data_IF_542591818122
#
_entry.id   IF_542591818122
#
_cell.length_a   1.000
_cell.length_b   1.000
_cell.length_c   1.000
_cell.angle_alpha   90.00
_cell.angle_beta   90.00
_cell.angle_gamma   90.00
#
_symmetry.space_group_name_H-M   'P 1'
#
loop_
_entity.id
_entity.type
_entity.pdbx_description
1 polymer ?
#
# COMPACT_ATOMS: atom_id res chain seq x y z
N UNK A 1 6.32 41.00 5.32
CA UNK A 1 6.49 39.54 4.71
C UNK A 1 6.69 38.60 6.15
N UNK A 2 8.21 38.79 6.39
CA UNK A 2 8.61 38.08 7.53
C UNK A 2 8.28 37.68 8.55
N UNK A 3 7.53 39.35 9.30
CA UNK A 3 7.13 39.33 10.62
C UNK A 3 5.60 38.24 10.83
N UNK A 4 4.83 38.75 9.73
CA UNK A 4 3.26 38.08 9.16
C UNK A 4 3.84 36.31 9.23
N UNK A 5 4.51 36.25 8.63
CA UNK A 5 4.97 34.71 8.26
C UNK A 5 5.45 34.22 9.91
N UNK A 6 6.04 34.49 10.66
CA UNK A 6 6.76 33.77 11.97
C UNK A 6 5.25 33.96 12.63
N UNK A 7 4.64 35.30 12.76
CA UNK A 7 3.35 35.24 13.14
C UNK A 7 2.18 34.05 13.17
N UNK A 8 2.04 33.65 11.89
CA UNK A 8 1.38 32.62 11.05
C UNK A 8 1.94 31.22 11.71
N UNK A 9 3.22 31.30 11.68
CA UNK A 9 4.08 29.80 12.32
C UNK A 9 3.64 29.70 13.67
N UNK A 10 3.90 30.66 14.61
CA UNK A 10 3.82 30.93 15.92
C UNK A 10 2.39 30.63 16.44
N UNK A 11 1.05 31.12 15.79
CA UNK A 11 -0.14 30.89 16.12
C UNK A 11 -0.48 29.58 15.89
N UNK A 12 0.23 28.91 14.32
CA UNK A 12 -0.14 27.27 14.04
C UNK A 12 0.42 26.37 15.34
N UNK A 13 1.48 26.99 15.96
CA UNK A 13 2.40 26.24 17.02
C UNK A 13 1.80 26.08 18.35
N UNK A 14 0.64 27.34 18.65
CA UNK A 14 0.15 27.35 19.71
C UNK A 14 -1.32 26.83 19.81
N UNK A 15 -2.24 26.26 18.54
CA UNK A 15 -3.07 25.69 18.16
C UNK A 15 -2.69 23.70 18.80
N UNK A 16 -2.70 23.50 20.21
CA UNK A 16 -2.18 22.44 20.94
C UNK A 16 -3.03 21.18 20.56
N UNK A 17 -4.06 21.44 20.10
CA UNK A 17 -5.34 20.63 20.10
C UNK A 17 -5.18 19.88 18.18
N UNK A 18 -5.55 21.30 17.68
CA UNK A 18 -5.11 20.70 16.14
C UNK A 18 -3.58 19.84 15.70
N UNK A 19 -2.20 20.23 16.54
CA UNK A 19 -1.52 20.04 16.23
C UNK A 19 -1.16 18.68 16.86
N UNK A 20 -1.92 17.96 18.40
CA UNK A 20 -1.99 16.66 19.07
C UNK A 20 -2.86 15.87 18.13
N UNK A 21 -4.29 16.15 17.74
CA UNK A 21 -5.02 15.02 16.55
C UNK A 21 -4.21 15.11 15.57
N UNK A 22 -3.91 16.25 14.92
CA UNK A 22 -3.40 15.87 13.76
C UNK A 22 -2.09 15.29 13.37
N UNK A 23 -1.39 14.95 14.69
CA UNK A 23 0.61 14.26 14.35
C UNK A 23 0.26 13.13 15.20
N UNK A 24 -0.62 12.90 16.51
CA UNK A 24 -0.94 11.97 17.21
C UNK A 24 -1.15 10.56 16.90
N UNK A 25 -2.45 10.92 16.30
CA UNK A 25 -3.03 9.55 15.80
C UNK A 25 -2.40 8.77 14.66
N UNK A 26 -1.50 9.51 13.53
CA UNK A 26 -0.48 9.16 12.21
C UNK A 26 0.64 8.33 13.23
N UNK A 27 0.98 9.01 14.43
CA UNK A 27 1.96 8.51 15.35
C UNK A 27 1.57 7.61 15.92
N UNK A 28 0.33 7.28 16.85
CA UNK A 28 0.05 6.11 17.28
C UNK A 28 -0.48 4.64 16.58
N UNK A 29 -0.92 4.90 15.25
CA UNK A 29 -1.26 3.98 14.20
C UNK A 29 -0.09 3.57 13.99
N UNK A 30 1.39 4.37 13.68
CA UNK A 30 1.94 3.96 13.20
C UNK A 30 3.38 2.69 13.98
N UNK A 31 2.77 3.28 15.85
CA UNK A 31 3.46 2.44 16.24
C UNK A 31 2.65 1.32 16.75
N UNK A 32 1.42 1.21 16.42
CA UNK A 32 0.58 -0.06 16.87
C UNK A 32 0.69 -0.72 15.50
N UNK A 33 1.18 -0.46 14.18
CA UNK A 33 1.25 -1.07 13.44
C UNK A 33 2.77 -1.60 13.13
N UNK A 34 3.50 -0.72 13.25
CA UNK A 34 4.82 -1.26 13.87
C UNK A 34 5.06 -2.16 14.85
N UNK A 35 4.34 -2.51 16.48
CA UNK A 35 4.34 -3.60 17.38
C UNK A 35 3.29 -4.43 16.56
N UNK A 36 2.10 -4.63 15.35
CA UNK A 36 2.21 -5.70 15.00
C UNK A 36 2.73 -6.72 14.01
N UNK A 37 3.65 -5.53 12.84
CA UNK A 37 4.37 -6.29 12.13
C UNK A 37 5.63 -5.96 12.30
N UNK A 38 5.76 -6.06 13.29
CA UNK A 38 7.41 -6.08 13.75
C UNK A 38 7.81 -7.45 13.07
N UNK A 39 9.11 -7.38 12.39
CA UNK A 39 9.66 -8.68 12.15
C UNK A 39 10.47 -9.21 13.47
N UNK A 40 9.09 -10.29 13.74
CA UNK A 40 10.11 -11.20 14.66
C UNK A 40 11.03 -11.55 13.90
N UNK A 41 12.14 -11.62 14.85
CA UNK A 41 13.61 -12.18 14.65
C UNK A 41 13.20 -13.51 13.48
N UNK A 42 14.55 -13.47 12.80
CA UNK A 42 14.44 -14.91 11.97
C UNK A 42 14.43 -16.02 12.75
N UNK A 43 14.26 -16.33 13.77
CA UNK A 43 13.92 -17.51 14.57
C UNK A 43 13.02 -17.41 14.96
N UNK A 44 12.15 -16.72 15.09
CA UNK A 44 10.55 -16.70 15.64
C UNK A 44 9.08 -16.98 14.59
N UNK A 45 9.80 -16.54 13.00
CA UNK A 45 9.26 -16.44 11.74
C UNK A 45 9.27 -18.04 11.44
N UNK A 46 9.30 -19.12 12.02
CA UNK A 46 9.25 -20.63 11.56
C UNK A 46 7.86 -20.45 11.30
N UNK A 47 7.69 -20.41 10.12
CA UNK A 47 5.93 -20.32 9.78
C UNK A 47 5.86 -21.94 9.84
N UNK A 48 4.68 -21.78 10.56
CA UNK A 48 4.52 -23.58 10.46
C UNK A 48 4.42 -24.04 8.85
N UNK A 49 5.11 -25.30 9.07
CA UNK A 49 5.04 -26.36 7.56
C UNK A 49 3.77 -26.45 6.74
N UNK A 50 3.78 -25.55 5.89
CA UNK A 50 2.30 -25.85 5.05
C UNK A 50 2.24 -27.17 4.35
N UNK A 51 1.33 -28.03 4.41
CA UNK A 51 1.23 -29.50 3.97
C UNK A 51 0.03 -29.27 2.88
N UNK A 52 0.23 -29.39 1.69
CA UNK A 52 -0.35 -29.67 0.60
C UNK A 52 -0.59 -30.78 -0.22
N UNK A 53 -1.82 -31.24 -0.34
CA UNK A 53 -2.15 -32.65 -1.20
C UNK A 53 -2.45 -31.98 -2.50
N UNK A 54 -1.87 -32.74 -3.73
CA UNK A 54 -1.69 -33.03 -4.99
C UNK A 54 -2.58 -33.76 -5.32
N UNK A 55 -3.63 -34.16 -6.76
CA UNK A 55 -4.27 -35.12 -6.97
C UNK A 55 -3.47 -35.94 -7.86
N UNK A 56 -3.17 -36.99 -8.34
CA UNK A 56 -2.08 -37.28 -8.78
C UNK A 56 -2.63 -37.82 -10.60
N UNK A 57 -2.35 -37.16 -11.66
CA UNK A 57 -2.68 -36.78 -13.07
C UNK A 57 -3.66 -36.07 -13.61
N UNK A 58 -3.37 -34.60 -12.60
CA UNK A 58 -4.63 -33.38 -13.08
C UNK A 58 -3.33 -32.37 -13.86
N UNK A 59 -2.37 -32.65 -13.34
CA UNK A 59 -1.13 -31.37 -13.92
C UNK A 59 0.08 -32.16 -13.85
N UNK A 60 0.90 -32.28 -15.27
CA UNK A 60 2.86 -33.15 -14.79
C UNK A 60 3.37 -31.75 -14.14
N UNK A 61 3.24 -30.54 -14.95
CA UNK A 61 3.52 -29.04 -14.40
C UNK A 61 3.77 -28.32 -13.37
N UNK A 62 2.62 -28.76 -12.52
CA UNK A 62 2.40 -28.12 -11.34
C UNK A 62 3.41 -28.49 -10.30
N UNK A 63 3.87 -30.11 -10.61
CA UNK A 63 4.82 -30.46 -9.14
C UNK A 63 6.24 -29.83 -9.21
N UNK A 64 6.61 -29.48 -10.44
CA UNK A 64 7.45 -29.14 -11.11
C UNK A 64 7.67 -27.43 -10.79
N UNK A 65 6.63 -26.63 -10.84
CA UNK A 65 6.85 -25.41 -10.21
C UNK A 65 6.53 -25.49 -9.25
N UNK A 66 6.52 -26.15 -8.02
CA UNK A 66 6.52 -26.46 -6.72
C UNK A 66 8.02 -26.41 -6.31
N UNK A 67 8.56 -27.68 -7.21
CA UNK A 67 9.84 -28.07 -7.04
C UNK A 67 10.68 -26.55 -7.06
N UNK A 68 10.78 -26.09 -8.40
CA UNK A 68 11.42 -24.63 -8.47
C UNK A 68 10.63 -23.61 -7.43
N UNK A 69 9.55 -23.84 -6.32
CA UNK A 69 9.36 -23.00 -5.62
C UNK A 69 10.11 -23.43 -4.14
N UNK A 70 11.26 -24.24 -4.43
CA UNK A 70 11.76 -24.95 -3.33
C UNK A 70 11.20 -26.04 -2.26
N UNK A 71 9.73 -26.35 -2.48
CA UNK A 71 8.47 -26.94 -1.86
C UNK A 71 8.81 -28.45 -1.65
N UNK A 72 9.23 -29.01 -0.58
CA UNK A 72 9.78 -30.59 -0.63
C UNK A 72 8.54 -31.28 -0.48
N UNK A 73 9.13 -32.49 -1.57
CA UNK A 73 7.83 -33.34 -1.90
C UNK A 73 8.11 -34.86 -0.10
N UNK A 74 6.83 -34.46 0.36
CA UNK A 74 6.57 -35.54 1.39
C UNK A 74 5.96 -36.90 0.74
N UNK A 75 5.80 -37.68 1.57
CA UNK A 75 5.31 -39.22 1.59
C UNK A 75 4.39 -40.07 2.06
N UNK A 76 3.23 -39.71 1.93
CA UNK A 76 2.11 -40.13 2.59
C UNK A 76 2.02 -41.82 2.80
N UNK A 77 2.29 -42.39 3.84
CA UNK A 77 1.95 -43.95 3.53
C UNK A 77 1.27 -44.36 5.21
N UNK A 78 0.90 -45.40 5.43
CA UNK A 78 0.30 -45.79 6.56
C UNK A 78 -0.76 -44.72 7.15
N UNK A 79 -1.29 -43.71 7.00
CA UNK A 79 -1.76 -42.67 7.77
C UNK A 79 -0.59 -41.94 8.57
N UNK A 80 0.61 -41.80 8.58
CA UNK A 80 1.41 -41.12 8.63
C UNK A 80 2.74 -40.71 7.54
N UNK A 81 2.82 -39.22 7.88
CA UNK A 81 3.98 -38.18 6.66
C UNK A 81 5.09 -38.68 7.13
N UNK A 82 5.73 -39.19 6.34
CA UNK A 82 7.17 -39.12 5.68
C UNK A 82 7.79 -37.84 5.64
N UNK A 83 8.22 -36.77 6.30
CA UNK A 83 8.92 -35.40 5.80
C UNK A 83 9.96 -35.71 5.77
N UNK A 84 10.40 -35.20 4.37
CA UNK A 84 12.01 -34.71 4.36
C UNK A 84 11.50 -33.22 5.11
N UNK A 85 12.16 -33.36 6.76
CA UNK A 85 11.61 -31.97 7.22
C UNK A 85 12.88 -31.14 6.27
N UNK A 86 12.30 -29.85 6.17
CA UNK A 86 12.52 -28.54 5.44
C UNK A 86 13.54 -27.94 6.09
N UNK A 87 14.43 -27.68 4.99
CA UNK A 87 15.88 -27.06 5.69
C UNK A 87 15.26 -25.61 6.69
N UNK A 88 15.73 -26.08 7.54
CA UNK A 88 15.13 -24.88 8.63
C UNK A 88 15.03 -22.73 8.08
N UNK A 89 16.35 -22.70 7.14
CA UNK A 89 16.40 -21.55 6.34
C UNK A 89 15.50 -21.85 5.03
N UNK A 90 14.89 -22.95 4.45
CA UNK A 90 14.02 -22.54 3.18
C UNK A 90 13.37 -21.30 3.71
N UNK A 91 13.23 -20.75 3.10
CA UNK A 91 12.03 -19.24 2.72
C UNK A 91 10.46 -19.35 2.39
N UNK A 92 10.16 -20.66 2.49
CA UNK A 92 8.70 -21.01 2.10
C UNK A 92 8.76 -22.35 2.30
N UNK A 93 8.22 -22.80 3.88
CA UNK A 93 8.31 -24.09 4.82
C UNK A 93 7.01 -24.92 3.81
N UNK A 94 7.25 -25.30 2.62
CA UNK A 94 6.04 -26.07 2.04
C UNK A 94 6.67 -27.26 1.44
N UNK A 95 5.21 -28.34 2.19
CA UNK A 95 5.79 -29.78 2.02
C UNK A 95 4.59 -29.98 0.78
N UNK A 96 4.52 -30.53 0.23
CA UNK A 96 3.60 -31.48 -0.88
C UNK A 96 3.62 -32.96 -0.96
N UNK A 97 2.31 -33.26 -1.24
CA UNK A 97 1.94 -34.84 -1.28
C UNK A 97 1.60 -35.33 -2.57
N UNK A 98 1.46 -36.19 -3.10
CA UNK A 98 0.62 -36.77 -4.09
C UNK A 98 -0.18 -38.05 -3.55
N UNK A 99 -1.36 -37.86 -3.53
CA UNK A 99 -2.74 -38.77 -4.07
C UNK A 99 -3.36 -39.09 -4.85
N UNK A 100 -3.55 -40.53 -4.77
CA UNK A 100 -4.48 -41.21 -6.12
C UNK A 100 -5.73 -40.89 -5.48
N UNK A 101 -6.38 -40.28 -4.98
CA UNK A 101 -7.94 -40.23 -4.61
C UNK A 101 -7.90 -38.36 -3.97
N UNK A 102 -9.01 -37.86 -4.60
CA UNK A 102 -9.56 -37.33 -3.48
C UNK A 102 -10.05 -37.34 -2.48
N UNK A 103 -10.75 -38.52 -2.22
CA UNK A 103 -11.15 -39.06 -1.27
C UNK A 103 -9.94 -39.53 -0.31
N UNK A 104 -8.80 -40.07 -0.66
CA UNK A 104 -7.85 -40.04 0.06
C UNK A 104 -7.09 -38.80 0.70
N UNK A 105 -6.70 -37.70 -0.32
CA UNK A 105 -6.61 -36.52 -0.11
C UNK A 105 -7.23 -35.82 1.49
N UNK A 106 -8.93 -36.15 0.58
CA UNK A 106 -9.90 -35.65 1.78
C UNK A 106 -9.56 -36.40 3.61
N UNK A 107 -9.27 -37.74 3.93
CA UNK A 107 -8.87 -38.26 4.67
C UNK A 107 -7.77 -37.76 5.73
N UNK A 108 -6.58 -37.81 4.79
CA UNK A 108 -5.28 -37.12 5.28
C UNK A 108 -5.77 -35.77 5.83
N UNK A 109 -6.62 -34.90 5.02
CA UNK A 109 -6.66 -33.27 5.66
C UNK A 109 -7.90 -33.44 6.73
N UNK A 110 -8.92 -34.38 7.20
CA UNK A 110 -9.59 -34.53 8.01
C UNK A 110 -8.66 -35.20 9.28
N UNK A 111 -7.83 -36.02 8.69
CA UNK A 111 -6.86 -36.39 10.09
C UNK A 111 -5.95 -35.12 10.48
N UNK A 112 -5.87 -34.30 10.09
CA UNK A 112 -5.02 -32.86 9.85
C UNK A 112 -3.77 -33.00 9.49
N UNK A 113 -3.29 -34.10 8.89
CA UNK A 113 -1.89 -34.51 8.19
C UNK A 113 -1.85 -33.77 6.57
N UNK A 114 -2.63 -32.85 6.35
CA UNK A 114 -2.44 -32.10 5.47
C UNK A 114 -3.43 -30.76 5.34
N UNK A 115 -2.95 -29.25 5.11
CA UNK A 115 -3.63 -28.58 4.88
C UNK A 115 -5.01 -27.92 4.12
N UNK A 116 -4.18 -28.47 3.11
CA UNK A 116 -4.99 -28.23 1.94
C UNK A 116 -5.11 -29.21 0.64
N UNK A 117 -5.74 -29.31 -0.20
CA UNK A 117 -6.08 -30.05 -1.21
C UNK A 117 -5.97 -28.76 -2.47
N UNK A 118 -5.08 -29.22 -3.63
CA UNK A 118 -5.27 -28.60 -5.16
C UNK A 118 -5.89 -29.72 -5.80
N UNK A 119 -7.21 -29.32 -6.23
CA UNK A 119 -8.24 -29.93 -6.92
C UNK A 119 -7.88 -29.64 -8.54
N UNK A 120 -7.34 -28.27 -8.66
CA UNK A 120 -7.15 -28.02 -9.97
C UNK A 120 -6.57 -27.11 -10.25
N UNK A 121 -5.12 -26.81 -10.53
CA UNK A 121 -4.14 -25.77 -10.11
C UNK A 121 -4.62 -24.30 -11.18
N UNK A 122 -4.40 -25.30 -12.36
CA UNK A 122 -5.44 -24.12 -13.88
C UNK A 122 -6.34 -23.72 -13.19
N UNK A 123 -7.63 -24.03 -12.70
CA UNK A 123 -8.83 -23.43 -12.30
C UNK A 123 -8.53 -22.80 -11.33
N UNK A 124 -7.31 -22.72 -10.63
CA UNK A 124 -7.60 -22.14 -9.11
C UNK A 124 -8.41 -23.42 -8.43
N UNK A 125 -8.95 -23.99 -8.49
CA UNK A 125 -9.68 -24.66 -7.61
C UNK A 125 -9.01 -25.45 -6.40
N UNK A 126 -9.59 -25.68 -4.90
CA UNK A 126 -8.88 -26.08 -3.56
C UNK A 126 -10.11 -26.26 -2.77
N UNK A 127 -9.47 -27.39 -1.64
CA UNK A 127 -10.18 -27.21 -0.64
C UNK A 127 -9.15 -27.14 0.46
N UNK A 128 -9.79 -26.73 1.45
CA UNK A 128 -8.90 -26.04 2.72
C UNK A 128 -10.03 -26.49 4.31
N UNK A 129 -8.86 -26.91 5.00
CA UNK A 129 -9.63 -27.49 6.26
C UNK A 129 -9.93 -25.96 7.33
N UNK A 130 -10.75 -25.45 7.62
CA UNK A 130 -11.71 -24.30 7.85
C UNK A 130 -10.42 -23.66 9.23
N UNK A 131 -9.34 -23.72 9.56
CA UNK A 131 -8.65 -23.52 10.86
C UNK A 131 -7.68 -22.70 10.60
N UNK A 132 -7.11 -22.25 9.36
CA UNK A 132 -5.69 -21.63 9.51
C UNK A 132 -5.73 -20.81 8.00
N UNK A 133 -6.22 -19.11 8.29
CA UNK A 133 -6.42 -18.10 7.22
C UNK A 133 -5.17 -17.87 6.68
N UNK A 134 -3.82 -18.03 7.08
CA UNK A 134 -2.62 -18.25 6.81
C UNK A 134 -2.09 -19.32 5.26
N UNK A 135 -2.43 -20.83 5.81
CA UNK A 135 -2.40 -21.18 4.54
C UNK A 135 -3.41 -20.80 3.54
N UNK A 136 -4.54 -20.84 3.53
CA UNK A 136 -5.16 -20.28 2.62
C UNK A 136 -4.86 -19.04 1.53
N UNK A 137 -4.31 -18.19 2.45
CA UNK A 137 -3.42 -17.06 1.23
C UNK A 137 -2.22 -17.80 0.65
N UNK A 138 -1.44 -18.37 1.34
CA UNK A 138 -0.22 -19.25 0.45
C UNK A 138 -0.47 -19.92 -0.67
N UNK A 139 -1.77 -20.93 -0.52
CA UNK A 139 -2.10 -21.86 -1.55
C UNK A 139 -2.84 -20.54 -2.50
N UNK A 140 -3.95 -19.46 -2.49
CA UNK A 140 -4.14 -19.04 -3.12
C UNK A 140 -2.91 -17.93 -4.03
N UNK A 141 -1.93 -17.89 -3.30
CA UNK A 141 -0.74 -17.35 -4.08
C UNK A 141 -0.29 -18.17 -4.46
N UNK A 142 0.15 -19.03 -4.12
CA UNK A 142 0.87 -20.35 -5.14
C UNK A 142 -0.12 -20.57 -6.31
N UNK A 143 -1.11 -20.68 -6.06
CA UNK A 143 -2.14 -20.79 -7.37
C UNK A 143 -2.56 -20.24 -8.72
N UNK A 144 -2.48 -18.59 -8.26
CA UNK A 144 -2.51 -17.37 -8.64
C UNK A 144 -1.19 -17.38 -9.67
N UNK A 145 -0.11 -17.52 -8.65
CA UNK A 145 1.44 -17.57 -9.40
C UNK A 145 1.46 -18.20 -10.83
N UNK A 146 0.71 -19.77 -10.60
CA UNK A 146 0.85 -20.68 -11.69
C UNK A 146 -0.03 -20.06 -12.96
N UNK A 147 -1.10 -19.62 -11.94
CA UNK A 147 -2.11 -19.27 -13.28
C UNK A 147 -1.38 -18.42 -14.10
N UNK A 148 -0.60 -17.30 -13.48
CA UNK A 148 0.18 -16.33 -14.18
C UNK A 148 0.64 -16.55 -15.30
N UNK A 149 1.86 -17.59 -14.58
CA UNK A 149 2.81 -18.30 -15.23
C UNK A 149 2.21 -19.41 -16.52
N UNK A 150 1.42 -19.89 -16.28
CA UNK A 150 0.94 -20.61 -17.39
C UNK A 150 0.03 -19.92 -18.40
N UNK A 151 -0.97 -19.03 -17.96
CA UNK A 151 -1.40 -17.94 -19.04
C UNK A 151 0.20 -16.77 -19.76
N UNK A 152 0.81 -16.48 -19.51
CA UNK A 152 1.88 -15.95 -19.65
C UNK A 152 3.01 -16.88 -20.91
N UNK A 153 2.78 -18.55 -20.59
CA UNK A 153 3.33 -19.57 -21.53
C UNK A 153 2.33 -19.63 -22.59
N UNK A 154 1.40 -19.21 -22.67
CA UNK A 154 -0.04 -19.50 -23.90
C UNK A 154 -0.12 -18.28 -24.21
N UNK A 155 0.60 -16.71 -24.00
CA UNK A 155 0.58 -15.80 -24.48
C UNK A 155 1.36 -16.06 -25.47
N UNK A 156 2.82 -16.22 -25.00
CA UNK A 156 4.10 -16.70 -25.52
C UNK A 156 4.21 -17.34 -26.46
N UNK A 157 3.81 -18.49 -26.66
CA UNK A 157 3.65 -19.45 -27.63
C UNK A 157 2.51 -19.20 -28.69
N UNK A 158 1.20 -18.46 -28.06
CA UNK A 158 0.18 -17.77 -29.41
C UNK A 158 1.32 -16.65 -30.15
N UNK A 159 2.10 -15.62 -29.20
CA UNK A 159 2.56 -14.33 -29.82
C UNK A 159 3.74 -14.90 -31.03
N UNK A 160 4.52 -16.38 -30.75
CA UNK A 160 5.42 -17.13 -31.25
C UNK A 160 4.82 -17.37 -32.53
N UNK A 161 3.48 -17.69 -32.74
CA UNK A 161 2.59 -18.50 -33.91
C UNK A 161 2.29 -17.32 -34.84
N UNK A 162 2.46 -16.12 -34.27
CA UNK A 162 1.58 -15.08 -35.22
C UNK A 162 2.53 -13.83 -35.56
N UNK A 163 3.53 -14.40 -34.85
CA UNK A 163 4.81 -13.43 -35.18
C UNK A 163 5.25 -13.78 -37.06
N UNK A 164 5.48 -12.57 -37.97
CA UNK A 164 5.98 -13.07 -38.92
C UNK A 164 7.18 -13.72 -39.26
N UNK A 165 7.92 -14.36 -40.02
CA UNK A 165 9.34 -14.73 -40.17
C UNK A 165 10.49 -13.99 -39.95
N UNK A 166 10.31 -13.20 -39.77
CA UNK A 166 11.42 -11.90 -40.48
C UNK A 166 11.91 -11.70 -38.95
N UNK A 167 11.63 -12.18 -37.99
CA UNK A 167 12.18 -11.74 -36.39
C UNK A 167 13.75 -13.33 -36.30
N UNK A 168 14.83 -13.03 -36.19
CA UNK A 168 16.15 -13.93 -35.33
C UNK A 168 15.37 -15.33 -33.85
N UNK A 169 15.49 -15.89 -34.54
CA UNK A 169 15.36 -17.03 -33.38
C UNK A 169 16.07 -17.12 -31.56
N UNK A 170 17.22 -16.05 -32.04
CA UNK A 170 17.66 -15.65 -31.05
C UNK A 170 17.06 -14.26 -29.94
N UNK A 171 16.18 -13.31 -31.04
CA UNK A 171 15.59 -12.58 -30.48
C UNK A 171 14.07 -13.17 -29.87
N UNK A 172 13.76 -14.43 -30.24
CA UNK A 172 12.48 -14.64 -29.64
C UNK A 172 12.88 -16.04 -28.45
N UNK A 173 14.27 -16.51 -28.33
CA UNK A 173 14.20 -16.93 -26.91
C UNK A 173 14.86 -15.33 -25.97
N UNK A 174 15.19 -15.04 -26.36
CA UNK A 174 15.49 -13.69 -25.06
C UNK A 174 14.22 -12.98 -24.98
N UNK A 175 12.88 -12.89 -25.44
CA UNK A 175 11.86 -12.72 -25.41
C UNK A 175 11.07 -13.61 -24.03
N UNK A 176 11.80 -14.99 -25.09
CA UNK A 176 11.33 -16.11 -23.65
C UNK A 176 11.37 -15.96 -22.09
N UNK A 177 13.00 -15.57 -22.52
CA UNK A 177 13.85 -15.31 -21.11
C UNK A 177 13.64 -14.20 -20.05
N UNK A 178 13.31 -13.37 -21.16
CA UNK A 178 12.66 -12.19 -20.13
C UNK A 178 11.35 -12.14 -19.55
N UNK A 179 10.61 -13.34 -20.01
CA UNK A 179 9.66 -13.72 -19.22
C UNK A 179 9.58 -14.85 -17.90
N UNK A 180 10.55 -14.88 -18.08
CA UNK A 180 11.21 -15.63 -16.61
C UNK A 180 10.88 -14.93 -15.02
N UNK A 181 9.61 -16.27 -14.71
CA UNK A 181 9.43 -15.90 -13.49
C UNK A 181 10.14 -14.59 -12.46
N UNK A 182 9.42 -13.53 -12.23
CA UNK A 182 9.67 -12.48 -11.26
C UNK A 182 10.40 -13.39 -9.90
N UNK A 183 11.79 -13.44 -9.61
CA UNK A 183 12.11 -13.77 -8.39
C UNK A 183 11.47 -13.49 -7.08
N UNK A 184 10.53 -12.34 -7.06
CA UNK A 184 9.64 -11.79 -6.24
C UNK A 184 8.66 -13.07 -5.24
N UNK A 185 7.97 -13.49 -6.43
CA UNK A 185 7.22 -15.14 -5.90
C UNK A 185 7.83 -15.73 -5.09
N UNK A 186 9.23 -15.87 -4.48
CA UNK A 186 9.93 -16.24 -3.33
C UNK A 186 9.23 -15.14 -2.10
N UNK A 187 8.65 -14.41 -1.80
CA UNK A 187 8.96 -13.41 -1.08
C UNK A 187 7.34 -12.93 -0.36
N UNK A 188 6.01 -13.92 -1.50
CA UNK A 188 5.07 -13.30 -1.44
C UNK A 188 4.24 -13.66 0.22
N UNK A 189 4.74 -14.20 1.32
CA UNK A 189 4.45 -13.52 2.94
C UNK A 189 5.28 -12.46 2.92
N UNK A 190 6.42 -11.64 2.56
CA UNK A 190 7.16 -10.88 2.92
C UNK A 190 6.51 -9.45 2.25
N UNK A 191 6.02 -9.83 1.04
CA UNK A 191 5.27 -8.89 0.10
C UNK A 191 3.95 -8.34 0.43
N UNK A 192 3.21 -9.36 1.38
CA UNK A 192 1.91 -8.60 1.64
C UNK A 192 2.19 -7.73 2.96
N UNK A 193 3.60 -8.12 3.90
CA UNK A 193 3.13 -7.24 4.70
C UNK A 193 4.09 -6.30 4.73
N UNK A 194 4.88 -6.08 3.74
CA UNK A 194 5.59 -4.91 3.03
C UNK A 194 4.69 -3.82 2.29
N UNK A 195 3.50 -4.45 1.90
CA UNK A 195 2.44 -3.66 0.74
C UNK A 195 1.62 -2.72 2.12
N UNK A 196 1.20 -4.11 3.25
CA UNK A 196 0.42 -3.37 4.21
C UNK A 196 1.32 -2.15 5.10
N UNK A 197 2.37 -2.92 5.19
CA UNK A 197 3.52 -1.47 5.83
C UNK A 197 3.42 -0.28 5.33
N UNK A 198 3.69 -0.46 3.64
CA UNK A 198 3.54 0.73 2.77
C UNK A 198 2.28 1.77 2.91
N UNK A 199 1.25 1.03 2.48
CA UNK A 199 -0.07 1.39 2.42
C UNK A 199 -0.12 2.22 3.96
N UNK A 200 -0.11 1.94 4.98
CA UNK A 200 0.13 2.28 6.36
C UNK A 200 1.02 3.70 5.96
N UNK A 201 2.33 3.63 6.12
CA UNK A 201 3.04 4.73 5.60
C UNK A 201 2.60 5.68 4.94
N UNK A 202 1.85 5.20 3.92
CA UNK A 202 1.38 6.39 2.77
C UNK A 202 -0.22 7.11 3.40
N UNK A 203 -0.77 6.13 4.05
CA UNK A 203 -1.85 6.64 5.23
C UNK A 203 -1.57 8.11 5.88
N UNK A 204 -0.64 7.62 6.58
CA UNK A 204 0.00 8.57 7.73
C UNK A 204 0.87 9.60 7.07
N UNK A 205 1.29 9.52 5.73
CA UNK A 205 1.25 10.50 4.98
C UNK A 205 0.23 11.51 4.47
N UNK A 206 -0.47 10.97 3.89
CA UNK A 206 -1.95 11.45 3.88
C UNK A 206 -2.75 11.96 4.28
N UNK A 207 -2.49 12.12 6.33
CA UNK A 207 -3.20 12.50 6.93
C UNK A 207 -3.07 13.89 7.15
N UNK A 208 -2.34 14.39 6.46
CA UNK A 208 -1.75 15.60 6.36
C UNK A 208 -3.21 16.48 6.24
N UNK A 209 -4.13 15.57 5.22
CA UNK A 209 -5.65 16.08 4.64
C UNK A 209 -6.42 16.46 5.84
N UNK A 210 -6.26 16.54 7.15
CA UNK A 210 -6.78 17.06 8.47
C UNK A 210 -6.26 18.49 8.79
N UNK A 211 -5.07 18.68 8.24
CA UNK A 211 -5.35 20.33 8.74
C UNK A 211 -4.76 21.28 7.66
N UNK A 212 -5.33 20.51 6.65
CA UNK A 212 -6.11 21.38 5.71
C UNK A 212 -7.40 21.97 5.95
N UNK A 213 -8.55 21.10 6.62
CA UNK A 213 -9.70 21.60 6.80
C UNK A 213 -9.30 22.84 8.46
N UNK A 214 -8.71 22.82 9.04
CA UNK A 214 -7.77 23.47 10.14
C UNK A 214 -7.37 24.93 9.45
N UNK A 215 -6.42 24.64 8.65
CA UNK A 215 -6.29 25.98 7.77
C UNK A 215 -7.34 27.02 7.31
N UNK A 216 -8.41 26.27 6.73
CA UNK A 216 -9.22 27.21 6.34
C UNK A 216 -10.33 27.54 7.60
N UNK A 217 -10.39 26.71 8.50
CA UNK A 217 -10.73 27.65 9.91
C UNK A 217 -10.58 28.68 10.41
N UNK A 218 -9.17 28.71 10.41
CA UNK A 218 -8.08 30.21 10.99
C UNK A 218 -8.51 31.46 9.63
N UNK A 219 -9.03 31.00 8.56
CA UNK A 219 -9.08 32.09 7.57
C UNK A 219 -10.85 32.44 7.46
N UNK A 220 -11.79 31.86 8.20
CA UNK A 220 -13.34 32.01 8.25
C UNK A 220 -13.62 32.85 9.28
N UNK A 221 -14.32 33.96 9.51
CA UNK A 221 -14.61 34.68 11.05
C UNK A 221 -16.09 33.59 11.71
N UNK A 222 -16.70 32.95 11.06
CA UNK A 222 -17.80 32.36 11.86
C UNK A 222 -17.12 30.89 12.34
N UNK A 223 -15.92 30.63 12.14
CA UNK A 223 -15.21 29.36 12.67
C UNK A 223 -14.61 29.53 13.74
N UNK A 224 -14.29 31.04 14.11
CA UNK A 224 -13.53 31.33 15.42
C UNK A 224 -12.69 32.38 15.76
N UNK A 225 -12.25 32.74 16.86
CA UNK A 225 -11.52 34.03 17.30
C UNK A 225 -10.89 34.73 16.24
N UNK A 226 -9.72 33.34 15.86
CA UNK A 226 -9.07 33.85 14.96
C UNK A 226 -9.11 34.13 13.61
N UNK A 227 -9.87 33.53 12.63
CA UNK A 227 -10.94 33.86 11.66
C UNK A 227 -11.75 35.10 11.53
N UNK A 228 -11.90 35.87 12.82
CA UNK A 228 -12.44 37.02 12.84
C UNK A 228 -11.00 38.53 12.71
N UNK A 229 -9.69 38.06 13.34
CA UNK A 229 -8.90 38.80 13.94
C UNK A 229 -8.76 38.92 12.34
N UNK A 230 -7.97 37.61 11.54
CA UNK A 230 -7.88 37.79 9.55
C UNK A 230 -8.86 38.39 9.04
N UNK A 231 -10.29 38.55 9.41
CA UNK A 231 -11.18 38.81 8.44
C UNK A 231 -11.02 40.83 8.19
N UNK A 232 -11.03 41.24 9.46
CA UNK A 232 -10.58 42.79 9.85
C UNK A 232 -8.75 43.37 9.50
N UNK A 233 -8.77 42.28 9.19
CA UNK A 233 -6.86 42.56 8.68
C UNK A 233 -7.04 43.26 7.53
N UNK A 234 -6.26 44.57 6.93
CA UNK A 234 -5.71 45.03 6.20
C UNK A 234 -5.33 44.04 4.94
N UNK A 235 -5.09 42.91 5.37
CA UNK A 235 -4.34 41.81 4.71
C UNK A 235 -5.09 41.37 3.29
N UNK A 236 -4.73 40.91 2.13
CA UNK A 236 -5.84 39.81 1.36
C UNK A 236 -5.74 38.78 1.52
N UNK A 237 -7.18 38.50 1.45
CA UNK A 237 -7.23 37.23 1.65
C UNK A 237 -6.08 35.80 1.08
N UNK A 238 -5.92 36.45 -0.17
CA UNK A 238 -5.05 35.59 -1.15
C UNK A 238 -3.11 35.32 -0.31
N UNK A 239 -2.98 36.80 -0.17
CA UNK A 239 -1.75 36.59 0.76
C UNK A 239 -1.52 36.20 2.37
N UNK A 240 -2.84 36.44 2.94
CA UNK A 240 -2.88 35.18 4.14
C UNK A 240 -3.52 34.00 4.03
N UNK A 241 -3.86 33.45 2.77
CA UNK A 241 -3.63 31.77 2.66
C UNK A 241 -2.58 31.45 2.37
N UNK A 242 -1.41 32.06 1.73
CA UNK A 242 -0.28 31.57 1.18
C UNK A 242 0.89 31.84 2.16
N UNK A 243 0.67 32.52 3.41
CA UNK A 243 1.58 32.78 4.44
C UNK A 243 0.86 31.69 5.57
N UNK A 244 -0.32 31.45 5.37
CA UNK A 244 -0.68 30.02 6.11
C UNK A 244 -0.09 28.49 5.86
N UNK A 245 -0.45 28.66 4.43
CA UNK A 245 0.02 27.27 3.92
C UNK A 245 1.41 26.98 4.14
N UNK A 246 2.16 28.33 3.71
CA UNK A 246 3.66 28.16 3.44
C UNK A 246 4.03 27.83 5.32
N UNK A 247 3.22 28.14 6.40
CA UNK A 247 3.73 28.08 7.58
C UNK A 247 3.42 27.01 7.97
N UNK A 248 2.17 26.24 7.65
CA UNK A 248 2.01 24.63 7.08
C UNK A 248 2.97 23.95 6.84
N UNK A 249 3.73 24.26 5.13
CA UNK A 249 4.84 23.70 4.94
C UNK A 249 5.94 23.52 6.11
N UNK A 250 6.08 24.43 6.30
CA UNK A 250 7.23 23.97 7.19
C UNK A 250 6.93 23.59 8.72
N UNK A 251 6.00 23.38 9.16
CA UNK A 251 5.98 22.18 10.11
C UNK A 251 6.12 20.94 9.71
N UNK A 252 5.69 20.53 8.38
CA UNK A 252 5.20 19.37 7.84
C UNK A 252 7.29 19.42 7.34
N UNK A 253 7.55 19.98 7.14
CA UNK A 253 8.78 19.53 6.68
C UNK A 253 9.56 18.64 8.18
N UNK A 254 8.97 19.59 9.36
CA UNK A 254 9.85 18.91 10.77
C UNK A 254 8.96 18.06 10.99
N UNK A 255 7.51 17.67 10.36
CA UNK A 255 6.85 16.03 10.51
C UNK A 255 7.46 15.11 9.72
N UNK A 256 7.58 15.33 8.54
CA UNK A 256 8.17 14.59 7.60
C UNK A 256 10.09 13.92 8.13
N UNK A 257 10.88 14.76 8.59
CA UNK A 257 11.79 14.59 9.06
C UNK A 257 11.65 13.61 10.66
N UNK A 258 10.76 13.91 11.27
CA UNK A 258 9.85 12.64 12.94
C UNK A 258 9.57 11.86 12.68
N UNK A 259 9.09 11.86 11.05
CA UNK A 259 8.30 10.62 10.41
C UNK A 259 9.30 9.72 10.03
N UNK A 260 10.24 10.26 9.12
CA UNK A 260 11.16 9.54 8.57
C UNK A 260 12.22 8.67 10.04
N UNK A 261 12.20 9.30 10.76
CA UNK A 261 13.49 8.79 12.05
C UNK A 261 12.48 7.95 12.77
N UNK A 262 11.44 7.93 13.25
CA UNK A 262 10.39 7.25 13.79
C UNK A 262 10.02 5.83 12.76
N UNK A 263 10.43 5.95 11.30
CA UNK A 263 10.11 4.82 10.39
C UNK A 263 12.01 4.23 10.67
N UNK A 264 12.60 4.89 10.76
CA UNK A 264 14.21 4.03 11.28
C UNK A 264 14.17 3.51 12.61
N UNK A 265 13.36 4.48 13.31
CA UNK A 265 13.68 3.59 14.76
C UNK A 265 13.02 2.37 14.97
N UNK A 266 11.87 2.21 14.19
CA UNK A 266 10.89 1.40 14.73
C UNK A 266 11.32 -0.11 13.57
N UNK A 267 12.36 0.17 12.96
CA UNK A 267 12.76 -0.92 12.04
C UNK A 267 12.25 -1.05 10.57
N UNK A 268 11.48 -0.07 10.41
CA UNK A 268 11.15 0.07 8.97
C UNK A 268 12.49 0.16 7.58
N UNK A 269 12.97 -0.88 7.71
CA UNK A 269 14.09 -1.01 6.42
C UNK A 269 13.46 -0.55 5.35
N UNK A 270 12.92 -1.88 4.71
CA UNK A 270 12.27 -2.06 3.45
C UNK A 270 11.60 -0.73 3.14
N UNK A 271 11.71 0.62 3.94
CA UNK A 271 11.02 2.01 3.03
C UNK A 271 12.41 2.65 3.62
N UNK A 272 13.16 2.36 4.81
CA UNK A 272 14.42 3.50 5.18
C UNK A 272 15.34 3.14 4.39
N UNK A 273 15.93 2.07 3.95
CA UNK A 273 17.12 1.65 3.56
C UNK A 273 17.46 2.22 1.86
N UNK A 274 16.50 2.91 1.45
CA UNK A 274 15.83 3.35 -0.15
C UNK A 274 16.93 4.97 -0.10
N UNK A 275 16.61 5.44 -1.36
CA UNK A 275 17.05 6.81 -1.62
C UNK A 275 16.47 7.69 -0.49
N UNK A 276 17.27 8.01 0.85
CA UNK A 276 16.59 8.48 2.13
C UNK A 276 16.09 10.47 1.00
N UNK A 277 16.54 10.58 0.06
CA UNK A 277 16.54 11.71 -0.30
C UNK A 277 15.12 12.22 -0.90
N UNK A 278 14.75 11.08 -1.78
CA UNK A 278 13.62 10.59 -2.23
C UNK A 278 12.54 10.26 -1.72
N UNK A 279 12.36 9.38 -0.44
CA UNK A 279 11.74 9.12 0.24
C UNK A 279 10.95 10.70 0.99
N UNK A 280 12.02 11.18 1.47
CA UNK A 280 11.70 12.34 2.37
C UNK A 280 11.07 13.25 1.36
N UNK A 281 11.36 13.25 0.35
CA UNK A 281 10.30 14.30 -0.72
C UNK A 281 9.10 13.63 -1.41
N UNK A 282 8.98 12.51 -1.68
CA UNK A 282 7.61 11.52 -1.51
C UNK A 282 6.94 11.81 -0.14
N UNK A 283 7.05 11.78 0.52
CA UNK A 283 6.45 11.91 1.94
C UNK A 283 5.97 13.29 2.00
N UNK A 284 7.22 14.43 1.84
CA UNK A 284 6.36 15.55 1.94
C UNK A 284 5.62 15.66 0.93
N UNK A 285 6.00 15.67 -0.79
CA UNK A 285 4.64 15.75 -1.55
C UNK A 285 3.48 15.19 -1.16
N UNK A 286 3.66 14.12 -0.67
CA UNK A 286 2.63 13.60 -0.03
C UNK A 286 1.62 14.08 0.85
N UNK A 287 1.87 14.54 1.46
CA UNK A 287 1.64 15.36 2.98
C UNK A 287 1.20 16.83 2.16
N UNK A 288 1.68 17.25 1.31
CA UNK A 288 1.12 18.88 0.17
C UNK A 288 -0.23 18.85 -0.45
N UNK A 289 -0.04 17.01 -1.00
CA UNK A 289 -1.07 16.86 -1.55
C UNK A 289 -2.61 16.79 -0.34
N UNK A 290 -1.94 16.09 0.80
CA UNK A 290 -3.21 16.00 1.96
C UNK A 290 -3.83 17.08 2.31
N UNK A 291 -2.90 17.99 2.76
CA UNK A 291 -3.46 19.50 2.96
C UNK A 291 -4.22 20.32 1.83
N UNK A 292 -3.80 20.30 0.69
CA UNK A 292 -4.55 20.88 0.04
C UNK A 292 -6.09 20.36 -0.25
N UNK A 293 -6.43 19.21 -0.84
CA UNK A 293 -7.16 18.62 -0.60
C UNK A 293 -8.24 18.67 0.50
N UNK A 294 -7.97 18.89 1.80
CA UNK A 294 -8.22 19.17 2.75
C UNK A 294 -8.85 20.55 2.89
N UNK A 295 -8.00 21.20 2.07
CA UNK A 295 -8.52 22.84 2.05
C UNK A 295 -9.66 23.07 1.12
N UNK A 296 -9.70 22.01 0.10
CA UNK A 296 -10.47 22.04 -0.68
C UNK A 296 -11.67 21.48 -0.07
N UNK A 297 -11.59 20.52 0.55
CA UNK A 297 -13.01 19.94 1.09
C UNK A 297 -13.51 20.41 2.35
N UNK A 298 -12.73 21.74 2.93
CA UNK A 298 -13.64 22.68 3.77
C UNK A 298 -14.01 23.72 3.08
N UNK A 299 -13.53 23.85 2.00
CA UNK A 299 -14.61 25.00 1.06
C UNK A 299 -15.48 24.82 0.60
N UNK A 300 -15.82 23.47 0.22
CA UNK A 300 -16.82 23.08 -0.03
C UNK A 300 -18.03 22.91 1.09
N UNK A 301 -17.79 22.65 2.06
CA UNK A 301 -18.60 22.56 3.27
C UNK A 301 -17.98 23.53 4.42
N UNK A 302 -18.34 24.75 4.04
CA UNK A 302 -17.53 26.14 5.04
C UNK A 302 -18.73 26.22 6.03
N UNK A 303 -19.59 25.73 6.37
CA UNK A 303 -21.02 26.22 7.65
C UNK A 303 -20.95 24.64 8.71
N UNK A 304 -20.92 23.58 8.11
CA UNK A 304 -20.68 22.11 8.65
C UNK A 304 -19.44 21.38 9.23
N UNK A 305 -18.88 22.42 10.11
CA UNK A 305 -17.66 21.95 11.13
C UNK A 305 -17.96 20.39 11.90
N UNK A 306 -18.37 19.71 12.01
CA UNK A 306 -18.74 18.67 12.86
C UNK A 306 -18.72 17.62 11.63
N UNK A 307 -18.97 18.22 10.59
CA UNK A 307 -18.55 17.33 9.34
C UNK A 307 -17.93 17.24 8.81
N UNK A 308 -16.92 18.39 8.72
CA UNK A 308 -15.58 18.74 8.12
C UNK A 308 -14.85 17.38 8.92
N UNK A 309 -15.15 17.69 10.43
CA UNK A 309 -14.13 17.13 11.48
C UNK A 309 -14.24 15.43 10.78
N UNK A 310 -15.42 15.10 10.69
CA UNK A 310 -15.20 14.17 10.83
C UNK A 310 -15.12 13.23 9.13
N UNK A 311 -15.33 14.08 7.95
CA UNK A 311 -14.32 13.70 6.43
C UNK A 311 -12.97 14.33 7.19
N UNK A 312 -12.54 14.59 8.14
CA UNK A 312 -10.74 14.39 8.58
C UNK A 312 -10.58 13.59 8.40
N UNK A 313 -10.93 12.62 9.36
CA UNK A 313 -10.83 11.35 9.86
C UNK A 313 -11.03 10.32 9.12
N UNK A 314 -12.27 10.23 8.77
CA UNK A 314 -13.08 9.07 7.70
C UNK A 314 -12.55 9.01 6.62
N UNK A 315 -11.94 10.26 6.07
CA UNK A 315 -11.79 10.11 4.18
C UNK A 315 -10.53 9.51 4.40
N UNK A 316 -9.39 9.98 4.98
CA UNK A 316 -8.11 9.42 4.78
C UNK A 316 -8.18 8.06 5.10
N UNK A 317 -8.99 7.58 6.34
CA UNK A 317 -8.81 6.03 6.64
C UNK A 317 -9.71 5.25 5.83
N UNK A 318 -11.34 5.58 4.88
CA UNK A 318 -11.22 5.11 3.78
C UNK A 318 -10.52 5.22 2.43
N UNK A 319 -9.71 5.78 2.49
CA UNK A 319 -8.40 5.88 0.92
C UNK A 319 -7.66 4.84 1.76
N UNK A 320 -7.24 4.97 2.67
CA UNK A 320 -5.98 3.76 2.77
C UNK A 320 -6.39 2.81 3.08
N UNK A 321 -7.94 2.58 3.75
CA UNK A 321 -8.61 0.73 3.24
C UNK A 321 -8.41 0.49 2.06
N UNK A 322 -9.09 1.06 0.93
CA UNK A 322 -9.04 0.87 -0.25
C UNK A 322 -7.78 0.76 -0.68
N UNK A 323 -6.48 1.60 -0.28
CA UNK A 323 -5.63 0.99 -0.35
C UNK A 323 -4.64 -0.11 -0.12
N UNK A 324 -5.45 -0.65 0.92
CA UNK A 324 -5.23 -1.98 1.20
C UNK A 324 -4.14 -2.29 2.89
N UNK A 325 -4.64 -0.98 3.25
CA UNK A 325 -4.03 -0.95 4.45
C UNK A 325 -4.65 -1.66 5.60
N UNK A 326 -5.60 -2.58 5.82
CA UNK A 326 -6.40 -3.54 6.85
C UNK A 326 -6.51 -4.80 5.84
N UNK A 327 -6.99 -4.86 5.28
CA UNK A 327 -7.07 -6.13 4.43
C UNK A 327 -5.95 -6.34 3.28
N UNK A 328 -5.76 -7.34 2.46
CA UNK A 328 -5.19 -7.52 1.74
C UNK A 328 -6.38 -8.03 0.49
N UNK A 329 -5.78 -7.68 -0.77
CA UNK A 329 -6.43 -7.82 -2.04
C UNK A 329 -7.65 -6.88 -2.40
N UNK A 330 -7.96 -6.00 -1.03
CA UNK A 330 -8.99 -4.63 -1.21
C UNK A 330 -8.60 -4.04 -2.41
N UNK A 331 -7.04 -3.71 -2.21
CA UNK A 331 -6.62 -3.05 -3.57
C UNK A 331 -6.81 -3.43 -5.24
N UNK A 332 -6.99 -4.97 -4.87
CA UNK A 332 -6.60 -5.56 -6.41
C UNK A 332 -8.17 -5.90 -6.58
N UNK A 333 -8.91 -5.59 -5.85
CA UNK A 333 -10.63 -5.91 -6.06
C UNK A 333 -11.01 -4.31 -6.58
N UNK A 334 -10.33 -3.34 -6.04
CA UNK A 334 -10.46 -1.79 -6.23
C UNK A 334 -10.22 -1.91 -7.64
N UNK A 335 -8.86 -1.73 -8.16
CA UNK A 335 -8.22 -1.62 -9.60
C UNK A 335 -9.42 -2.48 -10.31
N UNK A 336 -9.81 -3.24 -9.90
CA UNK A 336 -10.61 -4.75 -11.34
C UNK A 336 -11.61 -3.96 -11.22
N UNK A 337 -12.48 -3.20 -10.38
CA UNK A 337 -13.89 -3.34 -10.38
C UNK A 337 -14.05 -1.06 -10.50
N UNK A 338 -12.86 -0.56 -10.30
CA UNK A 338 -13.03 0.99 -10.13
C UNK A 338 -12.10 1.19 -10.08
N UNK A 339 -10.89 1.34 -11.83
CA UNK A 339 -9.71 1.83 -11.71
C UNK A 339 -9.84 3.01 -11.70
N UNK A 340 -10.32 3.83 -11.85
CA UNK A 340 -10.59 5.25 -12.00
C UNK A 340 -10.35 5.78 -10.21
N UNK A 341 -10.80 5.20 -9.64
CA UNK A 341 -10.66 5.48 -7.65
C UNK A 341 -9.25 4.90 -7.49
N UNK A 342 -8.88 4.13 -7.87
CA UNK A 342 -7.56 3.21 -7.61
C UNK A 342 -6.79 4.31 -8.28
N UNK A 343 -6.55 4.81 -9.10
CA UNK A 343 -5.59 6.20 -9.68
C UNK A 343 -5.76 6.89 -9.09
N UNK A 344 -6.93 7.70 -8.84
CA UNK A 344 -7.18 8.99 -7.85
C UNK A 344 -6.82 9.22 -6.63
N UNK A 345 -7.07 8.29 -6.27
CA UNK A 345 -6.05 7.78 -4.81
C UNK A 345 -5.28 7.84 -4.15
N UNK A 346 -5.09 9.39 -3.51
CA UNK A 346 -3.73 9.88 -3.54
C UNK A 346 -3.01 8.82 -2.64
N UNK A 347 -3.31 7.79 -1.78
CA UNK A 347 -3.17 7.39 -0.38
C UNK A 347 -2.44 5.91 -1.51
N UNK A 348 -2.98 5.69 -2.70
CA UNK A 348 -2.30 4.78 -3.63
C UNK A 348 -0.71 5.21 -4.44
N UNK A 349 -1.12 6.63 -4.65
CA UNK A 349 0.17 7.55 -5.29
C UNK A 349 1.73 7.43 -4.60
N UNK A 350 1.00 7.45 -3.25
CA UNK A 350 2.37 7.96 -2.19
C UNK A 350 2.72 5.94 -2.14
N UNK A 351 1.65 5.28 -2.11
CA UNK A 351 2.33 3.73 -1.95
C UNK A 351 3.30 3.07 -3.08
N UNK A 352 2.49 3.69 -4.58
CA UNK A 352 3.69 2.98 -5.95
C UNK A 352 4.44 3.43 -5.79
N UNK A 353 4.60 4.82 -4.97
CA UNK A 353 6.48 5.43 -4.62
C UNK A 353 6.92 4.72 -3.96
N UNK A 354 6.58 4.21 -3.06
CA UNK A 354 7.18 3.70 -2.20
C UNK A 354 7.20 2.12 -2.14
N UNK A 355 6.86 1.91 -3.00
CA UNK A 355 7.14 0.39 -3.88
C UNK A 355 8.08 0.30 -4.67
N UNK A 356 7.71 1.38 -5.50
CA UNK A 356 9.04 2.01 -6.43
C UNK A 356 10.09 2.10 -6.05
N UNK A 357 10.19 2.80 -5.04
CA UNK A 357 11.72 3.15 -4.36
C UNK A 357 12.38 1.62 -3.61
N UNK A 358 11.52 1.24 -3.29
CA UNK A 358 12.28 -0.06 -3.00
C UNK A 358 12.13 -1.69 -3.68
N UNK A 359 11.55 -1.25 -5.20
CA UNK A 359 11.87 -2.28 -5.75
C UNK A 359 12.77 -2.06 -6.87
N UNK A 360 13.27 -0.57 -7.20
CA UNK A 360 13.85 -0.26 -8.30
C UNK A 360 14.74 0.96 -8.20
N UNK A 361 14.52 1.32 -7.04
CA UNK A 361 14.48 2.59 -6.44
C UNK A 361 14.56 3.87 -7.09
N UNK A 362 15.39 4.67 -7.64
CA UNK A 362 14.50 6.21 -8.34
C UNK A 362 14.26 5.72 -9.55
N UNK A 363 13.55 4.77 -9.86
CA UNK A 363 12.93 4.35 -11.09
C UNK A 363 11.92 4.76 -12.05
N UNK A 364 11.15 3.99 -12.63
CA UNK A 364 10.11 4.97 -13.82
C UNK A 364 8.58 5.09 -12.22
N UNK A 365 8.63 3.83 -12.04
CA UNK A 365 7.21 3.88 -11.16
C UNK A 365 7.58 4.75 -10.12
N UNK A 366 8.51 5.02 -9.39
CA UNK A 366 8.52 6.92 -8.59
C UNK A 366 8.21 7.61 -9.18
N UNK A 367 9.26 7.71 -10.30
CA UNK A 367 8.45 9.30 -11.06
C UNK A 367 6.85 9.44 -11.49
N UNK A 368 6.55 7.81 -11.98
CA UNK A 368 4.90 8.26 -12.38
C UNK A 368 4.44 8.83 -11.12
N UNK A 369 4.53 8.03 -9.82
CA UNK A 369 3.82 8.24 -8.90
C UNK A 369 3.93 9.77 -8.24
N UNK A 370 5.52 10.26 -8.31
CA UNK A 370 5.86 12.15 -8.04
C UNK A 370 4.98 12.53 -9.09
N UNK A 371 4.80 12.53 -10.38
CA UNK A 371 4.00 12.95 -11.55
C UNK A 371 2.58 13.31 -10.82
N UNK A 372 2.17 11.99 -10.74
CA UNK A 372 1.03 11.98 -10.50
C UNK A 372 0.33 12.85 -8.67
N UNK A 373 1.25 12.98 -8.16
CA UNK A 373 1.02 14.06 -6.99
C UNK A 373 1.45 15.22 -6.95
N UNK A 374 2.39 15.65 -8.05
CA UNK A 374 2.48 16.57 -8.63
C UNK A 374 1.02 17.60 -9.47
N UNK A 375 0.98 16.45 -10.19
CA UNK A 375 -0.08 17.08 -11.04
C UNK A 375 -1.49 17.22 -10.31
N UNK A 376 -1.88 16.25 -9.00
CA UNK A 376 -2.64 16.11 -8.43
C UNK A 376 -2.57 17.72 -7.61
N UNK A 377 -1.41 18.11 -6.45
CA UNK A 377 -1.42 18.75 -6.35
C UNK A 377 -1.53 20.09 -6.82
N UNK A 378 -1.30 20.30 -7.96
CA UNK A 378 -1.59 21.48 -8.79
C UNK A 378 -2.60 22.24 -8.88
N UNK A 379 -3.36 20.93 -9.41
CA UNK A 379 -4.89 20.54 -9.71
C UNK A 379 -5.52 21.47 -8.79
N UNK A 380 -5.70 20.43 -7.31
CA UNK A 380 -6.36 20.96 -6.40
C UNK A 380 -5.90 22.39 -5.77
N UNK A 381 -4.43 22.68 -5.97
CA UNK A 381 -4.05 24.28 -5.70
C UNK A 381 -5.11 25.08 -6.67
N UNK A 382 -5.26 24.67 -7.97
CA UNK A 382 -6.36 25.82 -8.75
C UNK A 382 -7.92 25.48 -8.12
N UNK A 383 -8.03 24.76 -8.01
CA UNK A 383 -9.18 24.71 -7.56
C UNK A 383 -9.74 25.51 -6.12
N UNK A 384 -8.67 25.09 -5.10
CA UNK A 384 -8.33 25.99 -3.93
C UNK A 384 -7.93 27.49 -4.24
N UNK A 385 -8.14 28.13 -4.96
CA UNK A 385 -7.63 29.62 -5.52
C UNK A 385 -8.77 29.77 -5.91
N UNK A 386 -9.63 29.23 -7.06
CA UNK A 386 -10.82 29.29 -7.41
C UNK A 386 -12.18 29.87 -6.27
N UNK A 387 -12.00 28.67 -5.37
CA UNK A 387 -12.94 28.44 -4.16
C UNK A 387 -12.48 29.75 -3.36
N UNK A 388 -11.32 30.29 -3.07
CA UNK A 388 -11.10 31.74 -2.41
C UNK A 388 -11.51 33.13 -3.01
N UNK A 389 -12.07 32.86 -4.36
CA UNK A 389 -12.30 34.23 -5.32
C UNK A 389 -14.03 34.43 -5.24
N UNK A 390 -14.45 32.87 -4.47
CA UNK A 390 -16.02 33.05 -4.88
C UNK A 390 -16.85 33.77 -3.72
N UNK A 391 -16.07 33.33 -2.31
CA UNK A 391 -15.89 33.31 -0.97
C UNK A 391 -15.91 34.85 -1.10
N UNK A 392 -15.29 35.77 -1.72
CA UNK A 392 -14.99 37.40 -1.92
C UNK A 392 -16.75 38.10 -2.07
N UNK A 393 -17.22 37.54 -2.91
CA UNK A 393 -18.58 38.45 -3.74
C UNK A 393 -20.08 37.31 -2.46
N UNK A 394 -19.73 36.60 -2.12
CA UNK A 394 -20.77 35.81 -1.00
C UNK A 394 -20.96 36.71 0.47
N UNK A 395 -19.30 37.47 0.59
CA UNK A 395 -19.78 38.05 1.92
C UNK A 395 -19.83 39.90 1.93
N UNK A 396 -20.52 40.64 0.84
CA UNK A 396 -20.64 41.93 0.45
C UNK A 396 -22.68 41.47 0.53
#
# INVERSE_FOLDING_TARGET
>A
MRKLFAYHLKQIIRQREALIWGFSLPVVLLLIFSMVFRPTTKEDLSLPVSRIGLIQGQEADFPDFLADLEAKKGVWKNQKWTEETPDKDAELPLVYGEFSTVKDARAAMNAGAIDAIVLDAKAGKYETRMARSYVLMIVQQILRSYQTKTNMEEIAKSAVTKAPPSVPAAAQEQKVEALEVNPDLRKGGVDQMLSFQFACIAYITFYAFSMGNHLLDNLHANQGPLGLREQISPLERRKSFVLHFGAYLVIYIGFTLVLYLLLRLLGAEAATKTNTWALLLLLFLGQCCGIVIGVVVAALLPEAKGVRQAIGILLPLFLGFLSGMMVSGVRTSVQAAAPLLDALNPVNMVNDGLYGLYTQGVGEIYHTAMAHLAITLVLFLGITIIALRRDRYESL
#
